data_IF_362305216386
#
_entry.id   IF_362305216386
#
_cell.length_a   1.000
_cell.length_b   1.000
_cell.length_c   1.000
_cell.angle_alpha   90.00
_cell.angle_beta   90.00
_cell.angle_gamma   90.00
#
_symmetry.space_group_name_H-M   'P 1'
#
loop_
_entity.id
_entity.type
_entity.pdbx_description
1 polymer ?
#
# COMPACT_ATOMS: atom_id res chain seq x y z
N UNK A 1 14.44 8.20 -3.71
CA UNK A 1 15.51 7.42 -3.71
C UNK A 1 14.56 6.18 -4.28
N UNK A 2 15.30 5.84 -5.29
CA UNK A 2 14.99 4.93 -6.30
C UNK A 2 14.13 3.38 -5.79
N UNK A 3 14.57 3.21 -4.67
CA UNK A 3 13.72 1.85 -3.94
C UNK A 3 12.16 1.88 -3.23
N UNK A 4 12.29 3.90 -3.27
CA UNK A 4 10.75 4.25 -2.97
C UNK A 4 9.48 3.99 -3.95
N UNK A 5 10.19 3.62 -5.57
CA UNK A 5 9.28 3.66 -6.71
C UNK A 5 9.41 2.05 -6.66
N UNK A 6 9.95 1.56 -6.46
CA UNK A 6 9.97 0.05 -6.81
C UNK A 6 9.05 -0.85 -5.69
N UNK A 7 8.94 0.10 -4.04
CA UNK A 7 8.56 0.09 -3.26
C UNK A 7 7.03 -0.20 -3.46
N UNK A 8 6.59 0.99 -3.96
CA UNK A 8 5.20 1.57 -4.29
C UNK A 8 4.46 0.71 -4.76
N UNK A 9 5.36 0.43 -6.40
CA UNK A 9 4.98 -0.90 -7.67
C UNK A 9 4.73 -2.16 -6.97
N UNK A 10 5.16 -2.36 -6.05
CA UNK A 10 5.01 -4.04 -5.03
C UNK A 10 3.94 -3.80 -4.55
N UNK A 11 3.82 -2.70 -3.52
CA UNK A 11 2.39 -2.46 -3.35
C UNK A 11 1.12 -2.71 -3.92
N UNK A 12 1.59 -1.72 -5.38
CA UNK A 12 0.66 -1.96 -6.41
C UNK A 12 -0.15 -3.31 -6.95
N UNK A 13 1.33 -4.09 -6.99
CA UNK A 13 1.11 -5.40 -7.77
C UNK A 13 0.74 -6.37 -6.89
N UNK A 14 0.59 -5.98 -5.17
CA UNK A 14 -0.13 -7.26 -4.10
C UNK A 14 -1.46 -6.57 -4.68
N UNK A 15 -2.13 -5.44 -4.09
CA UNK A 15 -2.94 -5.23 -4.20
C UNK A 15 -3.97 -6.11 -5.18
N UNK A 16 -3.19 -5.51 -6.51
CA UNK A 16 -4.22 -6.29 -8.02
C UNK A 16 -3.70 -7.58 -8.03
N UNK A 17 -2.91 -8.46 -7.04
CA UNK A 17 -3.04 -9.65 -7.19
C UNK A 17 -2.04 -10.35 -8.50
N UNK A 18 -1.27 -9.96 -8.87
CA UNK A 18 -0.38 -10.01 -10.18
C UNK A 18 0.90 -10.70 -9.92
N UNK A 19 0.94 -11.71 -10.02
CA UNK A 19 2.21 -12.60 -9.29
C UNK A 19 3.40 -12.37 -10.03
N UNK A 20 3.50 -12.80 -11.24
CA UNK A 20 4.30 -12.20 -12.31
C UNK A 20 4.93 -10.70 -12.14
N UNK A 21 4.56 -9.63 -11.84
CA UNK A 21 5.16 -8.44 -11.20
C UNK A 21 5.40 -8.66 -10.11
N UNK A 22 5.12 -9.07 -9.29
CA UNK A 22 5.77 -9.27 -7.50
C UNK A 22 6.68 -10.04 -7.81
N UNK A 23 7.18 -11.13 -8.23
CA UNK A 23 8.27 -12.25 -8.32
C UNK A 23 9.52 -11.07 -8.98
N UNK A 24 9.05 -10.34 -9.95
CA UNK A 24 9.90 -9.63 -10.84
C UNK A 24 10.65 -8.22 -10.09
N UNK A 25 9.49 -7.69 -9.34
CA UNK A 25 10.33 -6.45 -8.61
C UNK A 25 10.71 -7.32 -6.96
N UNK A 26 10.02 -8.27 -6.38
CA UNK A 26 11.21 -8.81 -5.42
C UNK A 26 12.44 -9.27 -5.63
N UNK A 27 12.66 -9.84 -7.24
CA UNK A 27 13.99 -9.59 -7.76
C UNK A 27 14.49 -9.01 -7.95
N UNK A 28 14.22 -7.47 -8.38
CA UNK A 28 14.62 -6.39 -8.48
C UNK A 28 15.22 -5.40 -7.19
N UNK A 29 14.89 -5.98 -5.93
CA UNK A 29 15.70 -6.07 -4.81
C UNK A 29 14.00 -4.78 -3.86
N UNK A 30 12.65 -4.40 -4.24
CA UNK A 30 11.46 -4.52 -3.62
C UNK A 30 11.55 -4.95 -2.32
N UNK A 31 11.28 -4.23 -1.37
CA UNK A 31 11.07 -5.07 0.16
C UNK A 31 10.14 -5.41 0.67
N UNK A 32 9.95 -6.87 0.60
CA UNK A 32 8.55 -7.76 1.13
C UNK A 32 7.90 -6.97 2.33
N UNK A 33 8.48 -6.44 3.07
CA UNK A 33 8.21 -5.76 4.27
C UNK A 33 7.66 -4.12 3.78
N UNK A 34 7.49 -3.81 2.14
CA UNK A 34 7.19 -2.45 2.20
C UNK A 34 5.63 -2.32 2.42
N UNK A 35 5.08 -0.52 2.29
CA UNK A 35 4.41 -0.32 3.14
C UNK A 35 3.62 0.73 2.04
N UNK A 36 2.37 0.53 1.88
CA UNK A 36 1.15 1.99 1.50
C UNK A 36 1.99 3.58 2.20
N UNK A 37 2.23 4.14 1.62
CA UNK A 37 1.98 5.40 1.81
C UNK A 37 0.83 6.03 1.72
N UNK A 38 0.51 6.96 2.50
CA UNK A 38 -0.76 8.28 1.68
C UNK A 38 -0.49 9.50 1.97
N UNK A 39 -0.61 10.34 1.52
CA UNK A 39 -0.31 11.89 1.57
C UNK A 39 -1.54 12.67 1.99
N UNK A 40 -1.94 12.82 2.32
CA UNK A 40 -2.72 14.11 3.31
C UNK A 40 -2.31 15.36 2.37
N UNK A 41 -3.25 16.08 2.21
CA UNK A 41 -3.21 17.81 1.76
C UNK A 41 -4.37 18.58 2.35
N UNK A 42 -3.84 19.53 2.64
CA UNK A 42 -4.68 20.70 3.65
C UNK A 42 -4.65 21.73 3.71
N UNK A 43 -5.29 22.65 3.40
CA UNK A 43 -5.33 24.16 3.80
C UNK A 43 -5.09 24.24 5.35
N UNK A 44 -4.00 25.20 5.88
CA UNK A 44 -3.85 25.68 7.20
C UNK A 44 -4.15 27.01 7.38
N UNK A 45 -4.78 27.76 8.29
CA UNK A 45 -4.70 28.85 8.89
C UNK A 45 -3.60 29.00 9.71
N UNK A 46 -2.68 29.68 9.14
CA UNK A 46 -1.44 30.36 9.36
C UNK A 46 -1.42 32.04 9.86
N UNK A 47 -1.18 32.74 11.02
CA UNK A 47 -1.28 33.48 11.43
C UNK A 47 0.69 33.82 11.38
N UNK A 48 1.08 35.01 10.72
CA UNK A 48 2.39 35.43 10.52
C UNK A 48 3.36 36.12 11.80
N UNK A 49 4.17 35.97 12.59
CA UNK A 49 4.65 37.16 13.57
C UNK A 49 4.62 38.44 13.00
N UNK A 50 3.61 39.04 14.25
CA UNK A 50 3.72 40.60 13.88
C UNK A 50 2.28 41.05 14.32
N UNK A 51 2.15 42.39 14.81
CA UNK A 51 0.95 42.75 15.60
C UNK A 51 0.01 43.39 14.01
N UNK A 52 0.13 43.71 13.00
CA UNK A 52 -0.40 43.97 11.67
C UNK A 52 -0.95 42.59 10.70
N UNK A 53 -0.60 41.62 10.59
CA UNK A 53 -0.45 40.70 10.19
C UNK A 53 -1.82 39.65 9.62
N UNK A 54 -2.06 39.84 8.84
CA UNK A 54 -3.80 39.12 8.79
C UNK A 54 -3.28 37.38 8.93
N UNK A 55 -4.45 36.72 9.18
CA UNK A 55 -4.14 35.08 8.78
C UNK A 55 -3.85 35.10 7.66
N UNK A 56 -2.97 33.88 7.07
CA UNK A 56 -3.01 33.24 5.85
C UNK A 56 -3.23 32.08 5.25
N UNK A 57 -3.96 31.59 4.26
CA UNK A 57 -3.85 29.99 4.29
C UNK A 57 -2.53 29.21 3.43
N UNK A 58 -2.24 28.55 3.84
CA UNK A 58 -0.83 28.12 3.20
C UNK A 58 -1.02 26.44 3.45
N UNK A 59 -1.11 26.06 2.35
CA UNK A 59 -1.24 24.24 1.78
C UNK A 59 -0.51 23.41 2.70
N UNK A 60 -0.54 22.91 2.90
CA UNK A 60 0.41 21.91 3.83
C UNK A 60 0.02 20.43 3.42
N UNK A 61 0.86 19.26 3.80
CA UNK A 61 1.07 18.24 3.35
C UNK A 61 1.72 17.11 4.58
N UNK A 62 1.23 16.34 4.98
CA UNK A 62 1.49 15.39 5.99
C UNK A 62 1.56 13.65 5.15
N UNK A 63 2.45 13.16 5.30
CA UNK A 63 2.51 11.30 4.79
C UNK A 63 2.51 10.57 5.99
N UNK A 64 2.01 9.60 5.59
CA UNK A 64 2.30 8.66 6.69
C UNK A 64 2.44 7.21 5.97
N UNK A 65 3.16 6.07 6.47
CA UNK A 65 2.96 4.96 6.30
C UNK A 65 1.30 4.23 6.82
N UNK A 66 1.20 3.43 5.59
CA UNK A 66 -0.26 3.08 6.07
C UNK A 66 -0.07 1.58 5.79
N UNK A 67 -1.05 0.61 5.31
CA UNK A 67 -0.69 -0.91 5.01
C UNK A 67 0.35 -1.76 4.72
N UNK A 68 0.63 -2.34 5.58
CA UNK A 68 1.27 -3.49 4.68
C UNK A 68 1.33 -4.33 3.49
N UNK A 69 2.22 -5.02 2.75
CA UNK A 69 1.84 -5.41 1.57
C UNK A 69 1.69 -6.89 2.15
N UNK A 70 2.37 -7.53 3.16
CA UNK A 70 1.41 -8.38 4.04
C UNK A 70 -0.10 -8.39 4.33
N UNK A 71 0.03 -7.36 5.20
CA UNK A 71 -1.45 -7.41 5.86
C UNK A 71 -2.51 -6.65 4.62
N UNK A 72 -1.86 -6.44 3.18
CA UNK A 72 -2.83 -6.25 1.85
C UNK A 72 -3.08 -7.81 1.59
N UNK A 73 -2.07 -8.66 1.40
CA UNK A 73 -2.41 -9.94 0.60
C UNK A 73 -3.13 -10.62 1.86
N UNK A 74 -3.10 -10.38 2.98
CA UNK A 74 -3.97 -11.06 3.90
C UNK A 74 -5.59 -10.75 4.25
N UNK A 75 -5.40 -8.74 4.16
CA UNK A 75 -7.06 -8.32 3.26
C UNK A 75 -7.47 -8.91 2.52
N UNK A 76 -7.04 -8.98 1.49
CA UNK A 76 -7.76 -9.55 0.38
C UNK A 76 -7.69 -11.19 0.12
N UNK A 77 -7.64 -11.72 0.70
CA UNK A 77 -7.85 -13.23 0.76
C UNK A 77 -6.85 -13.87 0.03
N UNK A 78 -5.41 -13.46 -0.16
CA UNK A 78 -5.06 -14.17 -1.42
C UNK A 78 -3.55 -14.88 -0.66
N UNK A 79 -3.74 -15.90 -0.60
CA UNK A 79 -2.83 -17.29 0.17
C UNK A 79 -1.50 -17.30 -0.61
N UNK A 80 -2.17 -17.32 -2.36
CA UNK A 80 -0.55 -17.48 -3.25
C UNK A 80 0.15 -16.05 -2.61
N UNK A 81 -0.25 -14.87 -2.60
CA UNK A 81 0.90 -13.55 -2.82
C UNK A 81 0.95 -14.25 -1.58
N UNK A 82 0.74 -14.07 -0.31
CA UNK A 82 1.17 -14.35 1.04
C UNK A 82 2.20 -15.25 0.66
N UNK A 83 1.89 -16.84 0.50
CA UNK A 83 3.08 -17.51 -0.06
C UNK A 83 4.51 -16.92 -0.64
N UNK A 84 4.18 -16.20 -1.32
CA UNK A 84 5.53 -15.19 -1.79
C UNK A 84 6.00 -14.51 -1.70
N UNK A 85 5.54 -13.43 -0.60
CA UNK A 85 6.15 -12.40 0.20
C UNK A 85 6.66 -13.20 1.41
N UNK A 86 6.23 -14.12 2.18
CA UNK A 86 6.84 -15.02 2.94
C UNK A 86 7.75 -15.63 2.52
N UNK A 87 8.07 -16.02 1.31
CA UNK A 87 9.63 -16.35 0.84
C UNK A 87 9.96 -15.58 0.64
N UNK A 88 9.70 -14.62 0.42
CA UNK A 88 10.84 -13.44 0.05
C UNK A 88 11.44 -12.75 1.44
N UNK A 89 10.69 -13.40 2.46
CA UNK A 89 11.48 -12.72 3.96
C UNK A 89 10.70 -11.91 4.04
N UNK A 90 9.47 -11.60 4.50
CA UNK A 90 7.97 -10.85 5.51
C UNK A 90 8.50 -11.47 6.16
N UNK A 91 8.10 -10.67 6.98
CA UNK A 91 7.95 -11.87 8.90
C UNK A 91 6.96 -11.99 9.22
N UNK A 92 6.98 -13.13 9.36
CA UNK A 92 5.04 -13.89 9.41
C UNK A 92 4.70 -13.35 11.16
N UNK A 93 5.59 -13.02 11.49
CA UNK A 93 5.03 -12.51 13.22
C UNK A 93 5.61 -10.68 13.28
N UNK A 94 5.32 -10.33 11.96
CA UNK A 94 4.98 -9.16 12.11
C UNK A 94 4.32 -7.75 12.90
N UNK A 95 3.94 -7.28 13.33
CA UNK A 95 2.61 -6.59 13.71
C UNK A 95 1.91 -5.97 12.87
N UNK A 96 0.88 -5.74 13.29
CA UNK A 96 -0.19 -5.33 11.84
C UNK A 96 -0.37 -3.82 12.47
N UNK A 97 -0.45 -2.55 12.33
CA UNK A 97 -0.69 -1.68 12.36
C UNK A 97 -1.01 -0.15 10.77
N UNK A 98 -2.05 0.38 10.93
CA UNK A 98 -1.76 1.71 10.37
C UNK A 98 -2.95 2.63 11.19
N UNK A 99 -2.91 3.85 10.38
CA UNK A 99 -3.79 4.44 10.71
C UNK A 99 -4.46 5.29 9.83
N UNK A 100 -5.58 5.77 9.00
CA UNK A 100 -6.76 6.23 8.54
C UNK A 100 -6.57 7.71 8.08
N UNK A 101 -6.08 8.18 7.24
CA UNK A 101 -6.42 9.75 6.86
C UNK A 101 -7.56 10.42 7.42
N UNK A 102 -8.22 11.15 8.16
CA UNK A 102 -9.54 12.08 8.38
C UNK A 102 -9.50 13.13 7.53
N UNK A 103 -10.71 13.32 7.73
CA UNK A 103 -11.26 14.20 6.72
C UNK A 103 -11.82 15.48 7.29
N UNK A 104 -11.01 16.32 6.98
CA UNK A 104 -11.47 17.96 7.59
C UNK A 104 -11.34 18.71 6.67
N UNK A 105 -12.80 19.24 6.11
CA UNK A 105 -13.28 20.08 5.13
C UNK A 105 -12.88 21.44 5.36
N UNK A 106 -12.35 21.97 6.55
CA UNK A 106 -12.09 23.74 7.02
C UNK A 106 -10.47 23.53 6.93
N UNK A 107 -9.77 22.34 6.31
CA UNK A 107 -8.75 22.13 6.32
C UNK A 107 -7.95 22.07 8.19
N UNK A 108 -6.35 22.01 8.32
CA UNK A 108 -5.82 21.91 9.27
C UNK A 108 -5.88 23.35 10.10
N UNK A 109 -6.13 23.41 11.40
CA UNK A 109 -5.85 24.05 12.52
C UNK A 109 -5.45 22.84 13.79
N UNK A 110 -4.54 23.33 14.67
CA UNK A 110 -3.79 23.22 15.64
C UNK A 110 -4.66 21.47 16.13
N UNK A 111 -5.80 21.38 16.48
CA UNK A 111 -6.32 20.55 16.85
C UNK A 111 -6.88 19.12 15.51
N UNK A 112 -7.59 19.49 14.50
CA UNK A 112 -7.59 18.80 13.53
C UNK A 112 -6.23 18.30 13.02
N UNK A 113 -5.09 18.83 13.06
CA UNK A 113 -3.51 18.46 13.07
C UNK A 113 -3.40 17.07 13.72
N UNK A 114 -3.53 17.19 14.97
CA UNK A 114 -3.54 16.12 15.38
C UNK A 114 -4.28 14.83 15.62
N UNK A 115 -5.86 15.14 14.88
CA UNK A 115 -6.54 14.12 14.88
C UNK A 115 -6.77 13.50 12.91
N UNK A 116 -5.48 14.40 12.15
CA UNK A 116 -5.57 13.72 11.18
C UNK A 116 -5.08 12.35 10.54
N UNK A 117 -4.84 11.39 11.79
CA UNK A 117 -4.36 10.17 11.25
C UNK A 117 -5.01 9.32 12.39
N UNK A 118 -6.62 9.36 11.94
CA UNK A 118 -7.24 8.47 13.22
C UNK A 118 -8.67 8.19 12.08
N UNK A 119 -9.11 6.67 12.34
CA UNK A 119 -8.76 5.56 13.84
C UNK A 119 -7.57 5.12 13.44
N UNK A 120 -7.22 4.35 14.06
CA UNK A 120 -5.35 3.45 14.36
C UNK A 120 -6.09 2.06 14.60
N UNK A 121 -5.60 1.41 13.66
CA UNK A 121 -6.06 -0.39 13.62
C UNK A 121 -4.68 -1.37 14.12
N UNK A 122 -4.35 -1.35 15.36
CA UNK A 122 -3.38 -2.59 15.11
C UNK A 122 -3.83 -3.88 15.96
N UNK A 123 -2.80 -4.53 15.39
CA UNK A 123 -3.08 -6.23 15.78
C UNK A 123 -1.41 -6.56 16.11
N UNK A 124 -1.33 -7.39 17.91
CA UNK A 124 -0.44 -7.91 17.83
C UNK A 124 0.97 -8.77 17.01
N UNK A 125 -0.05 -9.20 16.19
CA UNK A 125 0.64 -10.10 14.73
C UNK A 125 -0.26 -10.30 13.52
N UNK A 126 0.38 -10.92 12.36
CA UNK A 126 -0.38 -11.09 11.33
C UNK A 126 -0.82 -12.26 11.51
N UNK A 127 -0.85 -12.85 12.10
CA UNK A 127 -1.82 -14.22 12.52
C UNK A 127 -3.10 -13.62 13.51
N UNK A 128 -2.79 -12.95 14.48
CA UNK A 128 -4.15 -12.56 15.00
C UNK A 128 -4.81 -11.76 13.87
N UNK A 129 -4.12 -10.81 12.83
CA UNK A 129 -5.03 -9.87 12.02
C UNK A 129 -5.99 -10.97 10.77
N UNK A 130 -4.69 -11.92 10.79
CA UNK A 130 -5.58 -13.33 9.68
C UNK A 130 -7.06 -13.58 10.38
N UNK A 131 -6.85 -14.19 11.60
CA UNK A 131 -7.94 -14.83 12.00
C UNK A 131 -8.92 -13.87 12.75
N UNK A 132 -9.14 -12.43 12.36
CA UNK A 132 -9.64 -11.19 12.91
C UNK A 132 -10.78 -11.20 11.59
N UNK A 133 -12.34 -10.93 12.39
CA UNK A 133 -13.40 -10.55 11.54
C UNK A 133 -13.65 -9.56 12.48
N UNK A 134 -14.24 -8.50 11.19
CA UNK A 134 -15.56 -7.40 11.54
C UNK A 134 -14.54 -6.23 10.36
N UNK A 135 -15.36 -5.31 10.62
CA UNK A 135 -15.60 -4.00 9.60
C UNK A 135 -14.13 -3.43 10.18
N UNK A 136 -13.39 -2.89 9.12
CA UNK A 136 -12.23 -1.86 9.19
C UNK A 136 -12.28 -1.19 8.12
N UNK A 137 -11.40 -0.38 8.26
CA UNK A 137 -11.27 1.38 7.43
C UNK A 137 -9.46 0.96 6.81
N UNK A 138 -9.85 0.92 5.11
CA UNK A 138 -8.44 1.19 4.74
C UNK A 138 -8.46 2.06 3.84
N UNK A 139 -6.87 2.24 3.28
CA UNK A 139 -6.64 3.23 2.84
C UNK A 139 -7.07 3.10 1.26
N UNK A 140 -7.05 3.91 0.12
CA UNK A 140 -7.68 3.69 -1.10
C UNK A 140 -6.49 3.07 -1.86
N UNK A 141 -6.54 2.05 -2.60
CA UNK A 141 -5.84 1.08 -3.56
C UNK A 141 -4.67 2.35 -4.08
N UNK A 142 -3.19 1.99 -4.50
CA UNK A 142 -2.27 2.21 -4.49
C UNK A 142 -1.15 2.26 -4.03
N UNK A 143 0.18 2.38 -4.33
CA UNK A 143 1.74 2.45 -3.86
C UNK A 143 1.49 3.78 -2.85
N UNK A 144 1.33 4.39 -3.54
CA UNK A 144 1.69 6.17 -2.79
C UNK A 144 0.48 6.95 -3.42
N UNK A 145 -0.92 6.55 -2.25
CA UNK A 145 -1.98 7.37 -2.38
C UNK A 145 -1.80 8.91 -2.19
N UNK A 146 -2.70 9.67 -3.04
CA UNK A 146 -2.58 11.21 -2.50
C UNK A 146 -3.86 11.50 -2.36
N UNK A 147 -4.00 12.72 -1.29
CA UNK A 147 -5.48 12.84 -1.32
C UNK A 147 -5.23 14.47 -1.31
N UNK A 148 -6.22 14.88 -2.16
CA UNK A 148 -6.62 16.95 -2.58
C UNK A 148 -6.44 16.87 -1.21
N UNK A 149 -6.78 18.26 -1.16
CA UNK A 149 -7.13 19.00 -0.04
C UNK A 149 -8.56 18.91 -0.37
N UNK A 150 -9.33 18.41 0.53
CA UNK A 150 -11.05 18.31 0.22
C UNK A 150 -11.52 20.16 0.52
N UNK A 151 -12.58 20.23 -0.72
CA UNK A 151 -12.74 21.24 -1.25
C UNK A 151 -14.67 21.14 -0.49
N UNK A 152 -15.14 19.95 -0.58
CA UNK A 152 -16.66 19.96 -0.07
C UNK A 152 -16.52 18.65 0.46
N UNK A 153 -17.79 18.86 1.76
CA UNK A 153 -18.45 17.82 2.68
C UNK A 153 -18.33 16.40 1.33
N UNK A 154 -18.83 16.20 0.00
CA UNK A 154 -19.09 14.95 -0.09
C UNK A 154 -18.21 14.00 -0.79
N UNK A 155 -16.41 14.76 -0.33
CA UNK A 155 -15.57 14.57 -0.81
C UNK A 155 -15.13 13.37 0.59
N UNK A 156 -15.64 13.21 1.11
CA UNK A 156 -15.46 12.79 2.65
C UNK A 156 -15.06 11.23 2.61
N UNK A 157 -15.78 10.16 1.76
CA UNK A 157 -15.60 8.83 1.12
C UNK A 157 -14.45 9.00 0.34
N UNK A 158 -13.75 9.71 -0.43
CA UNK A 158 -12.83 9.45 -0.96
C UNK A 158 -11.36 8.78 -0.38
N UNK A 159 -11.26 8.98 0.48
CA UNK A 159 -9.90 8.92 1.34
C UNK A 159 -9.66 7.25 1.96
N UNK A 160 -10.93 6.36 2.24
CA UNK A 160 -11.08 5.24 2.80
C UNK A 160 -11.91 4.61 2.40
N UNK A 161 -11.55 3.24 2.49
CA UNK A 161 -12.58 1.82 2.18
C UNK A 161 -13.50 1.44 3.48
N UNK A 162 -13.96 1.31 3.19
CA UNK A 162 -14.72 0.32 4.53
C UNK A 162 -15.08 -1.12 3.98
N UNK A 163 -14.13 -2.07 4.27
CA UNK A 163 -14.01 -3.55 4.38
C UNK A 163 -14.33 -4.80 5.37
N UNK A 164 -14.70 -5.48 5.42
CA UNK A 164 -15.22 -6.41 6.25
C UNK A 164 -13.91 -7.73 5.72
N UNK A 165 -13.53 -7.85 7.00
CA UNK A 165 -12.20 -8.93 7.03
C UNK A 165 -13.36 -9.95 7.57
N UNK A 166 -12.31 -11.16 6.81
CA UNK A 166 -13.21 -12.97 6.19
C UNK A 166 -11.82 -13.17 6.78
N UNK A 167 -11.61 -14.13 7.74
CA UNK A 167 -10.79 -15.30 8.18
C UNK A 167 -10.37 -16.16 7.44
N UNK A 168 -9.70 -16.63 6.73
CA UNK A 168 -9.09 -17.58 5.14
C UNK A 168 -8.44 -18.84 5.75
N UNK A 169 -8.60 -20.38 5.88
CA UNK A 169 -7.96 -21.05 6.69
C UNK A 169 -6.49 -21.30 6.16
N UNK A 170 -6.18 -21.34 4.80
CA UNK A 170 -5.18 -20.92 4.07
C UNK A 170 -4.26 -20.30 4.11
N UNK A 171 -4.69 -19.25 4.85
CA UNK A 171 -3.51 -18.15 4.86
C UNK A 171 -2.90 -18.06 6.18
N UNK A 172 -4.21 -18.93 7.58
CA UNK A 172 -3.62 -18.95 8.84
C UNK A 172 -2.44 -20.58 8.29
N UNK A 173 -2.90 -21.26 7.69
CA UNK A 173 -2.35 -22.11 7.45
C UNK A 173 -0.78 -22.07 6.31
N UNK A 174 -1.01 -20.74 5.82
CA UNK A 174 0.42 -20.14 5.25
C UNK A 174 1.45 -19.36 6.49
N UNK A 175 1.08 -18.89 7.20
CA UNK A 175 1.46 -17.73 7.91
C UNK A 175 2.14 -18.83 9.51
N UNK A 176 1.43 -19.84 9.55
CA UNK A 176 1.17 -21.04 10.88
C UNK A 176 2.78 -21.86 10.04
N UNK A 177 2.77 -22.23 8.44
CA UNK A 177 3.71 -23.09 7.90
C UNK A 177 4.84 -22.57 7.56
N UNK A 178 4.79 -20.65 7.87
CA UNK A 178 6.41 -19.92 7.30
C UNK A 178 7.12 -19.66 8.69
N UNK A 179 6.36 -20.20 9.63
CA UNK A 179 6.98 -20.18 11.51
C UNK A 179 6.17 -18.79 12.16
N UNK A 180 5.17 -18.34 11.78
CA UNK A 180 3.67 -17.39 12.53
C UNK A 180 3.63 -18.13 13.79
N UNK A 181 3.97 -17.60 15.14
CA UNK A 181 3.71 -18.15 16.36
C UNK A 181 2.31 -17.73 17.23
N UNK A 182 1.25 -18.95 17.43
CA UNK A 182 0.10 -18.20 18.18
C UNK A 182 0.37 -18.03 19.31
N UNK A 183 -0.24 -16.99 19.60
CA UNK A 183 -0.44 -16.90 20.92
C UNK A 183 -2.15 -16.78 21.30
N UNK A 184 -2.33 -16.85 22.97
CA UNK A 184 -3.33 -16.59 23.61
C UNK A 184 -4.54 -16.08 22.82
N UNK A 185 -4.34 -15.00 22.42
CA UNK A 185 -5.21 -14.06 21.57
C UNK A 185 -5.29 -14.90 20.05
N UNK A 186 -4.76 -15.30 19.07
CA UNK A 186 -4.64 -16.44 18.22
C UNK A 186 -6.05 -18.00 18.70
N UNK A 187 -5.51 -17.85 19.61
CA UNK A 187 -6.10 -19.45 20.24
C UNK A 187 -7.35 -18.87 20.56
N UNK A 188 -8.02 -17.67 21.20
CA UNK A 188 -9.11 -18.16 21.50
C UNK A 188 -10.33 -16.99 20.36
N UNK A 189 -9.58 -16.62 19.02
CA UNK A 189 -10.08 -16.61 17.84
C UNK A 189 -10.27 -17.31 16.92
N UNK A 190 -9.21 -18.49 16.86
CA UNK A 190 -9.79 -19.62 16.61
C UNK A 190 -10.38 -20.24 17.26
N UNK A 191 -10.83 -20.93 18.06
CA UNK A 191 -12.11 -21.11 19.16
C UNK A 191 -13.47 -20.65 18.45
N UNK A 192 -13.50 -19.67 18.50
CA UNK A 192 -14.83 -18.58 18.31
C UNK A 192 -15.13 -18.88 16.13
N UNK A 193 -14.15 -19.31 15.68
CA UNK A 193 -13.82 -19.01 14.08
C UNK A 193 -14.59 -20.80 13.73
N UNK A 194 -14.19 -21.96 14.57
CA UNK A 194 -14.68 -23.00 14.34
C UNK A 194 -13.42 -24.11 14.58
N UNK A 195 -13.57 -25.80 14.54
CA UNK A 195 -12.68 -26.47 14.45
C UNK A 195 -11.60 -26.45 13.81
N UNK A 196 -11.79 -26.48 12.54
CA UNK A 196 -10.50 -26.27 11.55
C UNK A 196 -9.35 -25.30 11.86
N UNK A 197 -9.76 -24.02 12.45
CA UNK A 197 -8.81 -23.17 12.32
C UNK A 197 -8.71 -23.58 14.06
N UNK A 198 -9.10 -24.02 14.64
CA UNK A 198 -8.36 -24.37 15.95
C UNK A 198 -7.52 -25.46 15.52
N UNK A 199 -7.63 -26.37 15.07
CA UNK A 199 -6.67 -27.53 14.60
C UNK A 199 -5.60 -26.85 13.89
N UNK A 200 -5.33 -26.09 13.07
CA UNK A 200 -4.40 -25.33 12.49
C UNK A 200 -3.69 -24.49 13.24
N UNK A 201 -4.13 -23.81 13.98
CA UNK A 201 -3.50 -23.20 15.71
C UNK A 201 -2.78 -24.82 16.51
N UNK A 202 -3.37 -25.73 16.28
CA UNK A 202 -3.01 -26.41 17.89
C UNK A 202 -1.86 -27.07 17.56
N UNK A 203 -1.98 -27.55 15.54
CA UNK A 203 -1.00 -28.20 14.65
C UNK A 203 0.51 -27.69 15.11
N UNK A 204 0.73 -26.49 15.01
CA UNK A 204 1.60 -25.96 14.56
C UNK A 204 2.50 -26.15 16.40
N UNK A 205 2.32 -26.28 17.31
CA UNK A 205 2.31 -26.13 18.93
C UNK A 205 3.62 -27.85 18.84
N UNK A 206 2.67 -28.34 18.02
CA UNK A 206 3.27 -29.76 17.71
C UNK A 206 4.72 -29.89 16.98
N UNK A 207 4.48 -29.27 15.99
CA UNK A 207 5.40 -29.43 15.33
C UNK A 207 6.83 -28.39 15.54
N UNK A 208 6.54 -27.04 16.14
CA UNK A 208 7.42 -26.52 17.21
C UNK A 208 8.21 -27.31 18.10
N UNK A 209 7.52 -28.08 18.71
CA UNK A 209 7.90 -28.78 19.95
C UNK A 209 8.68 -29.85 19.45
N UNK A 210 8.75 -30.27 18.31
CA UNK A 210 9.69 -31.59 17.33
C UNK A 210 10.72 -30.55 16.87
N UNK A 211 10.80 -29.89 16.12
CA UNK A 211 11.72 -29.13 15.78
C UNK A 211 13.03 -28.70 16.44
N UNK A 212 12.59 -28.16 18.25
CA UNK A 212 13.34 -27.87 19.22
C UNK A 212 13.81 -28.65 19.57
N UNK A 213 13.86 -30.39 19.40
CA UNK A 213 14.48 -31.14 20.41
C UNK A 213 15.63 -31.65 19.21
N UNK A 214 15.63 -31.11 17.63
CA UNK A 214 16.68 -31.82 17.06
C UNK A 214 17.19 -30.97 16.13
N UNK A 215 18.25 -30.26 16.20
CA UNK A 215 19.02 -29.58 15.67
C UNK A 215 20.46 -29.06 15.85
N UNK A 216 21.82 -29.48 16.25
CA UNK A 216 22.67 -28.54 16.78
C UNK A 216 22.97 -27.72 15.11
N UNK A 217 23.61 -26.51 15.27
CA UNK A 217 23.89 -25.58 14.73
C UNK A 217 24.90 -26.46 13.26
N UNK A 218 24.65 -25.68 11.98
CA UNK A 218 25.46 -26.09 11.36
C UNK A 218 27.01 -25.79 10.99
N UNK A 219 27.97 -26.44 11.48
CA UNK A 219 29.05 -25.58 10.63
C UNK A 219 29.09 -24.69 9.59
N UNK A 220 30.03 -23.71 9.42
CA UNK A 220 30.32 -23.16 8.09
C UNK A 220 31.36 -23.60 7.57
N UNK A 221 31.39 -24.10 6.51
CA UNK A 221 32.30 -24.81 5.41
C UNK A 221 33.67 -23.70 5.00
N UNK A 222 34.85 -24.20 5.82
CA UNK A 222 35.90 -23.61 5.28
C UNK A 222 36.52 -23.44 3.83
N UNK A 223 36.38 -22.26 3.27
CA UNK A 223 37.45 -21.84 1.99
C UNK A 223 37.52 -22.46 0.61
N UNK A 224 36.59 -21.74 -0.40
CA UNK A 224 37.21 -22.60 -1.25
C UNK A 224 37.15 -20.97 -2.33
N UNK A 225 38.67 -20.88 -2.62
CA UNK A 225 39.18 -20.44 -3.86
C UNK A 225 38.17 -19.23 -4.84
N UNK A 226 39.15 -17.75 -4.77
CA UNK A 226 38.77 -16.93 -5.89
C UNK A 226 38.21 -17.20 -7.21
N UNK A 227 37.45 -17.04 -8.08
CA UNK A 227 37.52 -16.78 -9.75
C UNK A 227 37.75 -15.64 -9.84
N UNK A 228 38.19 -15.05 -10.97
CA UNK A 228 38.92 -14.06 -11.94
C UNK A 228 38.03 -12.87 -12.31
N UNK A 229 37.93 -11.52 -12.15
CA UNK A 229 37.02 -10.47 -12.58
C UNK A 229 37.32 -10.57 -14.11
N UNK A 230 35.73 -10.28 -14.25
CA UNK A 230 35.32 -10.43 -15.80
C UNK A 230 36.09 -8.96 -16.50
N UNK A 231 37.26 -9.19 -17.83
CA UNK A 231 37.40 -8.34 -18.69
C UNK A 231 36.90 -7.75 -19.50
N UNK A 232 36.31 -6.37 -19.34
CA UNK A 232 35.35 -5.61 -20.44
C UNK A 232 35.91 -5.54 -22.14
N UNK A 233 35.49 -6.52 -22.62
CA UNK A 233 35.72 -6.27 -23.95
C UNK A 233 34.45 -5.19 -24.82
N UNK A 234 35.46 -4.25 -25.18
CA UNK A 234 34.14 -3.01 -25.95
C UNK A 234 33.70 -3.58 -27.63
N UNK A 235 32.64 -4.03 -27.84
CA UNK A 235 32.58 -4.75 -29.33
C UNK A 235 31.91 -3.58 -29.66
N UNK A 236 32.82 -2.43 -30.48
CA UNK A 236 31.88 -1.57 -31.12
C UNK A 236 31.07 -2.04 -32.83
N UNK A 237 29.73 -2.45 -32.72
CA UNK A 237 28.85 -3.18 -33.89
C UNK A 237 28.09 -1.22 -34.13
N UNK A 238 27.95 -1.17 -35.61
CA UNK A 238 27.73 -0.12 -35.33
C UNK A 238 25.90 0.07 -36.18
N UNK A 239 25.18 0.15 -35.19
CA UNK A 239 23.15 0.24 -35.36
C UNK A 239 23.09 0.33 -37.41
N UNK A 240 22.48 -0.53 -37.73
CA UNK A 240 22.01 0.08 -39.03
C UNK A 240 20.84 0.01 -39.31
N UNK A 241 20.45 1.72 -39.49
CA UNK A 241 18.81 1.73 -39.69
C UNK A 241 18.43 1.62 -40.43
N UNK A 242 17.33 0.95 -40.63
CA UNK A 242 16.34 0.91 -41.89
C UNK A 242 15.35 2.27 -42.02
N UNK A 243 15.76 2.86 -43.54
CA UNK A 243 14.60 4.16 -43.69
C UNK A 243 13.49 3.36 -44.08
N UNK A 244 12.71 4.36 -43.78
CA UNK A 244 11.16 4.36 -43.92
C UNK A 244 10.61 6.16 -43.81
N UNK A 245 10.58 6.62 -45.10
CA UNK A 245 9.08 7.52 -45.25
C UNK A 245 9.02 8.90 -44.61
N UNK A 246 9.72 9.90 -44.80
CA UNK A 246 9.50 11.10 -44.93
C UNK A 246 8.42 11.62 -45.88
N UNK A 247 7.22 12.31 -45.43
CA UNK A 247 6.30 13.34 -46.46
C UNK A 247 4.90 13.46 -45.73
N UNK A 248 3.87 14.25 -45.33
CA UNK A 248 3.56 15.52 -45.78
C UNK A 248 3.14 16.93 -44.96
N UNK A 249 4.44 17.76 -45.33
CA UNK A 249 3.98 19.50 -45.59
C UNK A 249 3.24 19.81 -44.87
N UNK A 250 4.02 20.64 -44.13
CA UNK A 250 3.59 22.05 -43.62
C UNK A 250 2.72 23.02 -44.14
N UNK A 251 1.65 23.47 -43.83
CA UNK A 251 0.84 25.20 -43.73
C UNK A 251 0.90 25.58 -42.89
N UNK A 252 1.35 27.01 -43.39
CA UNK A 252 1.41 28.12 -41.99
C UNK A 252 0.58 28.85 -42.45
N UNK A 253 -0.47 30.03 -41.49
CA UNK A 253 -1.04 31.22 -41.41
C UNK A 253 -2.32 31.27 -42.55
N UNK A 254 -3.47 31.90 -41.84
CA UNK A 254 -3.58 33.10 -41.53
C UNK A 254 -5.24 33.03 -40.91
N UNK A 255 -5.90 33.88 -39.88
CA UNK A 255 -6.90 34.79 -39.79
C UNK A 255 -8.23 34.50 -40.38
N UNK A 256 -9.52 34.28 -39.75
CA UNK A 256 -10.78 35.33 -39.72
C UNK A 256 -11.36 35.16 -38.62
N UNK A 257 -11.94 36.31 -38.09
CA UNK A 257 -12.69 37.11 -37.07
C UNK A 257 -14.12 37.05 -37.83
N UNK A 258 -15.32 36.53 -37.36
CA UNK A 258 -16.65 36.99 -37.11
C UNK A 258 -17.88 36.31 -36.41
N UNK A 259 -17.90 36.46 -34.96
CA UNK A 259 -19.15 37.60 -34.32
C UNK A 259 -20.55 36.91 -34.91
N UNK A 260 -21.32 37.33 -33.98
CA UNK A 260 -22.72 37.00 -33.96
C UNK A 260 -23.30 36.17 -32.92
N UNK A 261 -23.35 35.53 -31.48
CA UNK A 261 -24.73 36.35 -31.10
C UNK A 261 -26.08 35.49 -31.50
N UNK A 262 -26.69 34.87 -30.17
CA UNK A 262 -28.05 34.96 -29.94
C UNK A 262 -28.85 34.38 -28.70
N UNK A 263 -28.94 34.82 -27.65
CA UNK A 263 -30.01 34.76 -26.80
C UNK A 263 -30.37 33.42 -26.32
N UNK A 264 -30.30 32.70 -24.86
CA UNK A 264 -31.46 33.61 -23.69
C UNK A 264 -32.45 32.97 -23.79
N UNK A 265 -32.74 31.79 -22.98
CA UNK A 265 -33.97 31.61 -22.90
C UNK A 265 -33.85 30.38 -21.51
N UNK A 266 -34.07 30.61 -20.40
CA UNK A 266 -34.65 30.88 -19.08
C UNK A 266 -35.85 29.71 -18.73
N UNK A 267 -36.21 29.46 -17.65
CA UNK A 267 -36.68 29.06 -16.44
C UNK A 267 -37.11 27.44 -16.82
N UNK A 268 -37.16 26.56 -15.24
CA UNK A 268 -38.72 26.57 -14.81
C UNK A 268 -38.05 25.34 -13.53
N UNK A 269 -38.51 26.27 -12.57
CA UNK A 269 -38.52 26.29 -11.15
C UNK A 269 -40.07 24.60 -11.07
N UNK A 270 -39.13 23.80 -10.16
CA UNK A 270 -40.68 23.42 -9.01
C UNK A 270 -40.03 23.56 -7.80
N UNK A 271 -40.54 23.50 -6.88
CA UNK A 271 -40.60 22.74 -5.36
C UNK A 271 -40.87 21.79 -5.07
N UNK A 272 -40.44 20.61 -4.33
CA UNK A 272 -41.62 20.41 -3.50
C UNK A 272 -40.47 19.75 -2.07
N UNK A 273 -41.14 20.45 -0.65
CA UNK A 273 -41.67 19.72 0.30
C UNK A 273 -40.26 19.01 1.03
#
# INVERSE_FOLDING_TARGET
MPDDIADARLVEAVEAGRISDIYSLLASGASPNSRKRVTQRANMVVKPAGFFSSAVLKETCDTAAAESCLSLAVRDGRADVVRVLLSAGADPNSKVQWSVANHFPDGWDEDNRKRRWFPTYSFPSVLVFSLSSGSALFSAPGGHVRMAAPTTLDEKDSAHQRLFLQPKLDIVLALIGFGARPCDQACRLAEKLGPAFQAAIAGSSHSLSRNALTTPPPTPPSSVSMLPEPTLAVVREPLQIPAVARRVVRRTTTMDSSFSSFSRNDNFLASMH
#
